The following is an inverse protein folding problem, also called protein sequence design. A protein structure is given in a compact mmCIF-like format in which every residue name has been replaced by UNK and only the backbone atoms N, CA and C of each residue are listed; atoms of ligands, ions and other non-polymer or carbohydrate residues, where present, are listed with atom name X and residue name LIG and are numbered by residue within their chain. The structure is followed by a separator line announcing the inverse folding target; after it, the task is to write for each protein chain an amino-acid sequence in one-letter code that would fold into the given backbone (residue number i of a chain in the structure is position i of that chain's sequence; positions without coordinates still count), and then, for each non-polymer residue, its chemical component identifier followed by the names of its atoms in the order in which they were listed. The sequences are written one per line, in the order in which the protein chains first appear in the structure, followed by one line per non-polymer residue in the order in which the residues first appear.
data_IF_121461454810
#
_entry.id   IF_121461454810
#
_cell.length_a   1.000
_cell.length_b   1.000
_cell.length_c   1.000
_cell.angle_alpha   90.00
_cell.angle_beta   90.00
_cell.angle_gamma   90.00
#
_symmetry.space_group_name_H-M   'P 1'
#
loop_
_entity.id
_entity.type
_entity.pdbx_description
1 polymer ?
#
# COMPACT_ATOMS: atom_id res chain seq x y z
N UNK A 1 2.09 3.53 -6.26
CA UNK A 1 2.37 4.43 -7.66
C UNK A 1 2.47 3.85 -9.19
N UNK A 2 3.02 2.48 -9.02
CA UNK A 2 3.22 1.82 -10.19
C UNK A 2 1.80 1.42 -10.98
N UNK A 3 1.09 0.99 -10.19
CA UNK A 3 0.18 0.91 -11.10
C UNK A 3 -0.89 2.11 -11.44
N UNK A 4 -0.70 2.80 -10.64
CA UNK A 4 -1.65 4.55 -11.15
C UNK A 4 -0.54 5.33 -12.79
N UNK A 5 0.44 4.47 -12.86
CA UNK A 5 1.66 5.23 -13.68
C UNK A 5 1.36 4.34 -14.95
N UNK A 6 1.18 3.06 -14.82
CA UNK A 6 1.03 2.36 -15.67
C UNK A 6 -0.62 2.90 -16.56
N UNK A 7 -1.32 2.99 -15.72
CA UNK A 7 -2.88 3.69 -15.91
C UNK A 7 -2.78 5.07 -17.09
N UNK A 8 -1.50 5.92 -16.56
CA UNK A 8 -0.98 7.26 -17.29
C UNK A 8 -0.60 7.14 -18.61
N UNK A 9 0.59 6.11 -18.52
CA UNK A 9 1.45 5.80 -19.75
C UNK A 9 0.15 5.10 -20.89
N UNK A 10 -0.88 4.62 -20.17
CA UNK A 10 -1.79 3.98 -20.91
C UNK A 10 -2.73 5.07 -21.51
N UNK A 11 -3.19 6.16 -21.44
CA UNK A 11 -4.04 7.44 -21.09
C UNK A 11 -3.36 8.37 -22.18
N UNK A 12 -1.88 8.59 -21.79
CA UNK A 12 -1.13 9.59 -22.16
C UNK A 12 -0.61 9.31 -23.74
N UNK A 13 -0.55 7.98 -24.12
CA UNK A 13 0.28 7.44 -25.38
C UNK A 13 -0.71 7.09 -25.89
N UNK A 14 -1.86 6.47 -25.62
CA UNK A 14 -3.38 6.27 -26.28
C UNK A 14 -3.10 4.61 -26.69
N UNK A 15 -2.10 3.97 -25.38
CA UNK A 15 -1.91 2.59 -25.43
C UNK A 15 -3.31 1.95 -24.42
N UNK A 16 -2.99 0.41 -24.78
CA UNK A 16 -3.79 -0.05 -23.84
C UNK A 16 -2.97 -0.61 -22.79
N UNK A 17 -3.84 -1.42 -21.57
CA UNK A 17 -3.08 -1.12 -20.41
C UNK A 17 -1.69 -2.43 -20.22
N UNK A 18 -2.41 -3.77 -20.97
CA UNK A 18 -1.06 -4.50 -21.56
C UNK A 18 -0.04 -4.13 -22.06
N UNK A 19 0.37 -2.95 -23.12
CA UNK A 19 1.12 -2.83 -23.61
C UNK A 19 1.73 -1.64 -23.06
N UNK A 20 0.99 -0.81 -22.09
CA UNK A 20 1.77 0.14 -21.21
C UNK A 20 2.53 -0.85 -20.07
N UNK A 21 1.55 -1.61 -19.62
CA UNK A 21 2.16 -2.78 -18.38
C UNK A 21 3.96 -3.12 -18.57
N UNK A 22 3.74 -3.99 -20.33
CA UNK A 22 4.99 -4.35 -20.95
C UNK A 22 5.84 -3.28 -20.75
N UNK A 23 5.74 -2.01 -21.24
CA UNK A 23 6.99 -0.80 -21.30
C UNK A 23 7.47 -0.56 -19.88
N UNK A 24 6.08 -0.86 -18.96
CA UNK A 24 7.07 -0.15 -17.46
C UNK A 24 7.66 -1.42 -16.86
N UNK A 25 7.49 -2.64 -17.22
CA UNK A 25 8.50 -3.51 -16.92
C UNK A 25 9.93 -3.83 -17.34
N UNK A 26 9.25 -3.45 -18.71
CA UNK A 26 10.90 -3.26 -19.65
C UNK A 26 11.23 -1.85 -19.45
N UNK A 27 11.46 -1.12 -18.75
CA UNK A 27 11.92 0.37 -18.25
C UNK A 27 13.46 0.18 -17.82
N UNK A 28 14.08 0.98 -17.48
CA UNK A 28 15.23 1.28 -16.85
C UNK A 28 14.75 1.36 -15.65
N UNK A 29 15.82 1.11 -14.56
CA UNK A 29 15.79 1.43 -13.10
C UNK A 29 15.52 2.84 -12.48
N UNK A 30 16.51 3.46 -13.51
CA UNK A 30 16.83 4.98 -13.47
C UNK A 30 15.33 5.59 -13.59
N UNK A 31 14.73 5.24 -15.12
CA UNK A 31 12.97 6.12 -15.73
C UNK A 31 12.60 5.66 -14.07
N UNK A 32 12.03 4.69 -13.89
CA UNK A 32 11.18 4.47 -12.53
C UNK A 32 11.58 5.87 -11.57
N UNK A 33 12.47 5.46 -11.18
CA UNK A 33 12.88 6.26 -9.68
C UNK A 33 12.53 7.69 -9.93
N UNK A 34 13.42 7.91 -11.17
CA UNK A 34 13.15 9.61 -12.09
C UNK A 34 11.20 9.91 -12.00
N UNK A 35 10.99 9.06 -12.27
CA UNK A 35 9.04 9.40 -12.51
C UNK A 35 8.54 9.39 -10.91
N UNK A 36 8.93 8.45 -9.64
CA UNK A 36 8.93 8.15 -8.66
C UNK A 36 9.06 9.79 -7.78
N UNK A 37 10.94 10.50 -8.21
CA UNK A 37 11.06 11.90 -8.17
C UNK A 37 9.60 12.63 -8.48
N UNK A 38 9.48 12.57 -9.82
CA UNK A 38 8.16 13.54 -10.29
C UNK A 38 6.77 13.33 -9.65
N UNK A 39 6.67 12.49 -9.33
CA UNK A 39 5.08 12.05 -8.52
C UNK A 39 5.33 12.53 -6.46
N UNK A 40 6.59 12.82 -6.30
CA UNK A 40 6.76 13.10 -5.35
C UNK A 40 7.13 14.78 -5.37
N UNK A 41 7.36 15.53 -6.63
CA UNK A 41 7.52 17.04 -6.44
C UNK A 41 6.23 17.22 -6.81
N UNK A 42 5.43 16.71 -7.64
CA UNK A 42 3.93 17.41 -8.03
C UNK A 42 2.88 17.55 -6.78
N UNK A 43 3.02 15.91 -5.89
CA UNK A 43 2.59 16.35 -4.70
C UNK A 43 3.20 16.87 -3.68
N UNK A 44 4.42 17.46 -3.35
CA UNK A 44 4.65 18.24 -2.75
C UNK A 44 4.49 20.07 -2.61
N UNK A 45 4.50 20.20 -4.26
CA UNK A 45 4.03 21.33 -4.75
C UNK A 45 2.83 21.70 -4.33
N UNK A 46 1.44 20.91 -4.62
CA UNK A 46 0.29 21.11 -4.43
C UNK A 46 -0.25 21.30 -2.44
N UNK A 47 0.80 20.76 -1.62
CA UNK A 47 0.25 20.80 -0.35
C UNK A 47 0.86 21.82 0.54
N UNK A 48 2.32 22.37 -0.20
CA UNK A 48 2.95 23.77 0.68
C UNK A 48 3.50 24.75 -0.03
N UNK A 49 3.23 24.79 -1.40
CA UNK A 49 3.74 25.81 -2.29
C UNK A 49 5.54 25.90 -1.86
N UNK A 50 6.46 24.96 -1.65
CA UNK A 50 7.61 25.30 -0.96
C UNK A 50 8.30 25.59 -2.55
N UNK A 51 9.89 25.71 -2.68
CA UNK A 51 10.79 26.18 -3.39
C UNK A 51 10.53 25.38 -4.86
N UNK A 52 10.93 25.24 -5.84
CA UNK A 52 11.28 24.29 -6.76
C UNK A 52 12.36 23.49 -6.44
N UNK A 53 12.03 22.06 -6.86
CA UNK A 53 12.69 21.57 -7.05
C UNK A 53 14.37 21.62 -7.94
N UNK A 54 15.54 21.46 -7.52
CA UNK A 54 16.98 22.67 -8.18
C UNK A 54 16.44 21.87 -9.94
N UNK A 55 17.46 22.87 -10.73
CA UNK A 55 17.47 22.81 -11.98
C UNK A 55 17.94 21.93 -12.48
N UNK A 56 19.47 21.11 -11.79
CA UNK A 56 19.90 19.83 -12.38
C UNK A 56 18.45 18.66 -12.34
N UNK A 57 18.00 18.37 -11.22
CA UNK A 57 17.15 17.51 -11.22
C UNK A 57 16.24 17.78 -11.88
N UNK A 58 15.04 18.85 -12.32
CA UNK A 58 14.37 18.86 -13.58
C UNK A 58 15.55 18.52 -14.89
N UNK A 59 16.21 18.60 -14.92
CA UNK A 59 17.11 18.12 -16.60
C UNK A 59 17.07 17.08 -16.40
N UNK A 60 17.56 16.40 -15.28
CA UNK A 60 17.46 14.42 -15.48
C UNK A 60 15.92 14.11 -15.74
N UNK A 61 14.61 14.71 -14.83
CA UNK A 61 13.71 14.35 -15.50
C UNK A 61 13.02 14.67 -16.75
N UNK A 62 13.90 15.52 -17.42
CA UNK A 62 13.39 15.83 -18.94
C UNK A 62 13.87 14.63 -19.72
N UNK A 63 15.08 14.01 -19.33
CA UNK A 63 15.79 12.90 -19.95
C UNK A 63 14.78 11.51 -19.76
N UNK A 64 14.31 11.11 -18.83
CA UNK A 64 13.49 10.19 -18.50
C UNK A 64 12.64 9.59 -19.39
N UNK A 65 12.33 8.33 -19.64
CA UNK A 65 11.27 8.01 -20.29
C UNK A 65 9.82 7.91 -20.29
N UNK A 66 9.76 8.41 -19.02
CA UNK A 66 7.99 8.62 -18.88
C UNK A 66 8.06 10.33 -18.41
N UNK A 67 9.06 10.85 -19.32
CA UNK A 67 8.88 12.51 -18.65
C UNK A 67 7.24 13.13 -19.22
N UNK A 68 6.59 12.81 -20.30
CA UNK A 68 5.48 12.83 -20.37
C UNK A 68 4.33 12.57 -20.04
N UNK A 69 4.31 11.50 -18.55
CA UNK A 69 3.71 10.97 -18.05
C UNK A 69 3.27 11.94 -16.43
N UNK A 70 3.31 13.21 -17.15
CA UNK A 70 3.17 14.07 -15.91
C UNK A 70 2.08 13.97 -15.11
N UNK A 71 2.29 13.79 -13.75
CA UNK A 71 1.80 13.12 -12.30
C UNK A 71 0.95 14.10 -11.95
N UNK A 72 0.30 13.94 -11.22
CA UNK A 72 -1.35 14.68 -10.33
C UNK A 72 -0.85 15.36 -9.40
N UNK A 73 -1.58 16.29 -8.87
CA UNK A 73 -1.33 16.87 -7.92
C UNK A 73 -2.07 16.30 -6.49
N UNK A 74 -2.60 15.45 -6.54
CA UNK A 74 -3.05 14.24 -5.24
C UNK A 74 -1.74 13.08 -5.12
N UNK A 75 -2.16 12.39 -4.33
CA UNK A 75 -0.97 10.99 -4.11
C UNK A 75 -1.48 10.06 -5.48
N UNK A 76 -0.40 9.90 -5.85
CA UNK A 76 -0.25 9.83 -7.07
C UNK A 76 -0.04 7.72 -6.92
N UNK A 77 -0.34 7.47 -5.78
CA UNK A 77 0.13 6.31 -5.18
C UNK A 77 -1.20 5.72 -4.00
N UNK A 78 -0.77 4.55 -3.83
CA UNK A 78 -1.74 3.87 -2.94
C UNK A 78 -1.38 4.49 -1.54
N UNK A 79 -2.56 4.29 -0.83
CA UNK A 79 -2.50 4.63 0.61
C UNK A 79 -1.75 3.68 1.49
N UNK A 80 -0.92 3.76 2.24
CA UNK A 80 0.36 2.80 3.52
C UNK A 80 -0.39 1.62 3.61
N UNK A 81 -1.60 1.77 4.10
CA UNK A 81 -3.05 0.58 4.48
C UNK A 81 -2.46 -0.62 3.24
N UNK A 82 -2.47 -0.01 1.96
CA UNK A 82 -2.11 -1.34 0.85
C UNK A 82 -1.04 -2.34 1.19
N UNK A 83 0.05 -1.14 1.46
CA UNK A 83 1.50 -1.31 1.42
C UNK A 83 1.49 -2.44 2.36
N UNK A 84 1.02 -1.84 3.80
CA UNK A 84 1.26 -3.02 5.42
C UNK A 84 0.07 -4.60 4.71
N UNK A 85 -1.08 -4.52 4.21
CA UNK A 85 -1.76 -5.73 3.54
C UNK A 85 -0.62 -6.56 2.76
N UNK A 86 -0.25 -5.69 1.85
CA UNK A 86 0.57 -6.84 0.96
C UNK A 86 1.79 -7.26 1.72
N UNK A 87 2.43 -6.21 1.84
CA UNK A 87 4.43 -6.69 2.83
C UNK A 87 3.32 -8.16 3.60
N UNK A 88 2.52 -7.90 4.73
CA UNK A 88 1.54 -9.11 5.00
C UNK A 88 1.71 -10.25 4.80
N UNK A 89 1.83 -10.49 3.30
CA UNK A 89 1.90 -11.50 3.14
C UNK A 89 3.25 -12.52 2.32
N UNK A 90 4.03 -11.63 3.01
CA UNK A 90 5.39 -11.85 2.92
C UNK A 90 6.20 -11.96 1.40
N UNK A 91 5.27 -11.16 0.65
CA UNK A 91 5.84 -10.80 -1.11
C UNK A 91 7.13 -10.58 -1.16
N UNK A 92 7.36 -9.80 0.18
CA UNK A 92 9.10 -9.06 -0.12
C UNK A 92 10.23 -9.73 0.24
N UNK A 93 9.64 -10.74 1.33
CA UNK A 93 10.73 -12.18 1.96
C UNK A 93 10.89 -13.04 1.24
N UNK A 94 10.33 -13.07 0.10
CA UNK A 94 9.85 -14.20 -0.79
C UNK A 94 10.88 -13.74 -2.21
N UNK A 95 10.48 -12.34 -2.41
CA UNK A 95 11.71 -12.07 -3.67
C UNK A 95 12.85 -11.32 -2.95
N UNK A 96 12.68 -11.07 -1.59
CA UNK A 96 14.46 -10.99 -1.10
C UNK A 96 15.24 -11.98 -1.35
N UNK A 97 14.56 -13.78 -1.08
CA UNK A 97 15.54 -14.49 -0.98
C UNK A 97 15.35 -14.78 -2.96
N UNK A 98 14.73 -14.74 -3.87
CA UNK A 98 14.42 -15.09 -4.72
C UNK A 98 15.71 -14.04 -5.57
N UNK A 99 16.05 -12.99 -5.41
CA UNK A 99 17.03 -12.05 -5.92
C UNK A 99 18.50 -12.38 -4.84
N UNK A 100 18.75 -13.21 -4.12
CA UNK A 100 19.94 -13.55 -3.26
C UNK A 100 20.32 -14.76 -4.10
N UNK A 101 19.33 -15.85 -4.38
CA UNK A 101 19.45 -16.69 -5.04
C UNK A 101 19.94 -16.94 -6.74
N UNK A 102 19.13 -15.78 -7.40
CA UNK A 102 19.98 -15.40 -8.53
C UNK A 102 20.94 -14.64 -8.66
N UNK A 103 21.15 -13.81 -7.78
CA UNK A 103 22.62 -12.91 -7.26
C UNK A 103 24.16 -13.36 -6.77
N UNK A 104 23.84 -14.58 -5.94
CA UNK A 104 24.61 -15.39 -5.20
C UNK A 104 24.68 -16.77 -5.73
N UNK A 105 23.90 -17.30 -6.83
CA UNK A 105 23.87 -18.81 -6.84
C UNK A 105 23.32 -18.90 -8.36
N UNK A 106 23.21 -20.18 -8.45
CA UNK A 106 22.66 -21.01 -9.40
C UNK A 106 21.61 -21.60 -9.48
N UNK A 107 20.78 -22.22 -8.06
CA UNK A 107 19.89 -22.88 -7.62
C UNK A 107 18.78 -22.28 -8.50
N UNK A 108 18.12 -21.50 -8.83
CA UNK A 108 17.01 -20.72 -9.84
C UNK A 108 16.99 -20.84 -11.20
N UNK A 109 18.40 -21.43 -11.92
CA UNK A 109 18.97 -21.94 -13.16
C UNK A 109 19.37 -20.37 -13.44
N UNK A 110 19.51 -20.25 -15.35
CA UNK A 110 19.52 -18.75 -15.50
C UNK A 110 19.09 -18.13 -15.83
N UNK A 111 18.53 -16.68 -15.19
CA UNK A 111 17.40 -15.77 -15.95
C UNK A 111 17.67 -15.93 -16.73
N UNK A 112 16.58 -15.10 -17.75
CA UNK A 112 15.69 -14.64 -19.09
C UNK A 112 16.38 -13.28 -19.07
N UNK A 113 16.41 -12.24 -20.51
CA UNK A 113 16.93 -11.16 -20.19
C UNK A 113 16.07 -9.94 -19.37
N UNK A 114 14.90 -10.61 -19.63
CA UNK A 114 14.17 -9.71 -19.39
C UNK A 114 14.01 -9.75 -17.40
N UNK A 115 14.09 -11.25 -17.26
CA UNK A 115 14.12 -11.65 -15.51
C UNK A 115 15.76 -10.69 -15.29
N UNK A 116 16.58 -10.20 -15.83
CA UNK A 116 17.82 -9.87 -15.24
C UNK A 116 17.48 -8.44 -15.06
N UNK A 117 16.99 -7.71 -16.29
CA UNK A 117 16.47 -6.51 -15.99
C UNK A 117 15.26 -6.61 -14.66
N UNK A 118 14.47 -7.17 -14.90
CA UNK A 118 13.59 -7.23 -13.14
C UNK A 118 14.41 -7.35 -12.17
N UNK A 119 15.55 -7.72 -11.99
CA UNK A 119 16.10 -8.32 -10.84
C UNK A 119 16.69 -6.47 -10.32
N UNK A 120 17.53 -5.99 -11.31
CA UNK A 120 18.40 -5.03 -11.21
C UNK A 120 16.98 -3.57 -10.95
N UNK A 121 15.79 -3.78 -11.61
CA UNK A 121 14.86 -2.78 -11.20
C UNK A 121 14.35 -2.95 -9.23
N UNK A 122 14.26 -4.54 -9.19
CA UNK A 122 13.36 -4.79 -7.87
C UNK A 122 14.74 -4.59 -6.93
N UNK A 123 15.95 -4.74 -7.11
CA UNK A 123 17.45 -3.94 -5.98
C UNK A 123 17.32 -2.73 -6.43
N UNK A 124 16.93 -1.83 -7.01
CA UNK A 124 17.21 -0.62 -7.01
C UNK A 124 15.50 -0.25 -6.29
N UNK A 125 14.65 -0.75 -6.94
CA UNK A 125 13.10 0.02 -6.24
C UNK A 125 13.01 -0.21 -4.45
N UNK A 126 13.20 -1.58 -4.35
CA UNK A 126 12.72 -2.34 -3.09
C UNK A 126 13.87 -2.44 -1.97
N UNK A 127 14.99 -2.67 -2.85
CA UNK A 127 16.39 -3.17 -1.90
C UNK A 127 17.17 -1.83 -1.68
N UNK A 128 16.96 -0.64 -2.47
CA UNK A 128 17.76 0.21 -1.89
C UNK A 128 19.62 0.09 -2.71
N UNK A 129 19.34 -0.82 -4.04
CA UNK A 129 21.01 -0.65 -4.15
C UNK A 129 21.24 0.35 -5.43
N UNK A 130 22.32 0.59 -5.63
CA UNK A 130 23.52 1.50 -5.69
C UNK A 130 22.71 2.43 -7.06
N UNK A 131 21.68 3.23 -5.71
CA UNK A 131 20.83 4.34 -6.70
C UNK A 131 22.01 6.02 -6.50
N UNK A 132 21.93 6.18 -8.28
CA UNK A 132 22.98 7.78 -8.30
C UNK A 132 22.28 8.71 -7.51
N UNK A 133 20.74 8.65 -7.96
CA UNK A 133 19.79 9.90 -7.06
C UNK A 133 19.18 9.19 -5.56
N UNK A 134 20.16 10.20 -4.63
CA UNK A 134 19.87 9.36 -3.42
C UNK A 134 19.23 10.83 -2.44
N UNK A 135 18.20 9.99 -2.00
CA UNK A 135 17.24 10.76 -0.72
C UNK A 135 16.75 9.63 0.62
N UNK A 136 16.20 9.08 -0.05
CA UNK A 136 15.07 8.45 0.33
C UNK A 136 14.95 6.78 -0.12
N UNK A 137 15.78 6.55 -0.64
CA UNK A 137 15.92 4.99 -0.75
C UNK A 137 17.07 4.64 0.60
N UNK A 138 15.89 3.61 0.97
CA UNK A 138 16.17 3.37 2.62
C UNK A 138 17.21 2.62 3.10
N UNK A 139 18.48 3.32 2.49
CA UNK A 139 19.75 2.43 2.77
C UNK A 139 20.48 3.68 2.81
N UNK A 140 20.73 4.25 4.18
CA UNK A 140 21.87 4.75 4.43
C UNK A 140 22.23 4.07 5.88
N UNK A 141 24.04 4.57 6.24
CA UNK A 141 24.54 4.08 6.95
C UNK A 141 23.60 4.11 8.32
N UNK A 142 23.07 4.73 8.23
CA UNK A 142 21.43 5.53 9.59
C UNK A 142 20.74 4.67 9.61
N UNK A 143 20.33 4.29 8.27
CA UNK A 143 18.92 3.20 7.56
C UNK A 143 19.38 1.92 6.66
N UNK A 144 20.21 1.17 7.26
CA UNK A 144 20.40 0.44 6.46
C UNK A 144 19.64 -0.79 5.83
N UNK A 145 18.27 -0.88 6.28
CA UNK A 145 17.20 -2.19 6.14
C UNK A 145 16.15 -1.20 5.53
N UNK A 146 15.33 -1.16 4.60
CA UNK A 146 14.39 -0.61 3.64
C UNK A 146 13.22 -1.34 4.70
N UNK A 147 13.23 -2.40 5.16
CA UNK A 147 12.02 -2.72 5.82
C UNK A 147 11.56 -2.26 6.64
N UNK A 148 12.98 -1.91 7.54
CA UNK A 148 12.86 -1.40 9.30
C UNK A 148 12.04 0.07 9.47
N UNK A 149 12.45 0.96 8.03
CA UNK A 149 11.70 1.72 7.36
C UNK A 149 10.56 1.79 7.70
N UNK A 150 9.54 1.06 6.53
CA UNK A 150 8.31 0.29 6.44
C UNK A 150 7.63 0.32 7.73
N UNK A 151 8.23 -1.37 8.33
CA UNK A 151 7.67 -0.95 9.73
C UNK A 151 7.39 -0.13 10.39
N UNK A 152 8.45 0.46 10.66
CA UNK A 152 8.41 1.88 11.70
C UNK A 152 7.14 3.24 11.51
N UNK A 153 7.01 2.74 9.85
CA UNK A 153 6.04 3.56 9.12
C UNK A 153 4.65 3.40 9.31
N UNK A 154 4.36 1.84 9.60
CA UNK A 154 3.42 1.00 9.60
C UNK A 154 3.22 1.27 11.56
N UNK A 155 3.73 1.06 12.46
CA UNK A 155 3.99 1.27 13.85
C UNK A 155 3.60 2.93 14.19
N UNK A 156 4.17 3.70 13.11
CA UNK A 156 3.83 5.10 13.55
C UNK A 156 2.16 5.44 13.22
N UNK A 157 1.76 5.12 11.97
CA UNK A 157 0.71 5.21 11.35
C UNK A 157 -1.05 4.64 11.82
N UNK A 158 -0.32 3.30 12.42
CA UNK A 158 -1.73 2.12 12.31
C UNK A 158 -1.39 1.53 13.61
N UNK A 159 -0.21 1.86 14.67
CA UNK A 159 0.20 1.05 15.42
C UNK A 159 0.63 -0.36 15.23
N UNK A 160 0.63 -0.48 14.33
CA UNK A 160 0.52 -2.26 13.86
C UNK A 160 2.37 -2.72 13.49
N UNK A 161 2.36 -3.73 13.83
CA UNK A 161 3.72 -4.43 13.51
C UNK A 161 3.43 -5.86 12.21
N UNK A 162 4.17 -6.16 11.21
CA UNK A 162 3.91 -7.54 10.43
C UNK A 162 3.34 -8.69 11.35
N UNK A 163 2.96 -9.28 11.07
CA UNK A 163 2.50 -10.46 11.28
C UNK A 163 3.67 -11.79 11.66
N UNK A 164 4.57 -11.59 10.69
CA UNK A 164 6.20 -12.44 11.07
C UNK A 164 7.25 -11.54 11.44
N UNK A 165 7.91 -11.89 11.49
CA UNK A 165 9.59 -11.82 11.71
C UNK A 165 10.54 -11.47 10.98
N UNK A 166 11.80 -11.57 11.05
CA UNK A 166 12.47 -11.53 9.83
C UNK A 166 12.63 -13.08 9.18
N UNK A 167 13.14 -13.10 7.70
CA UNK A 167 13.33 -14.78 7.27
C UNK A 167 13.56 -15.63 8.09
N UNK A 168 14.22 -15.69 9.16
CA UNK A 168 14.43 -16.73 9.92
C UNK A 168 13.34 -17.26 11.24
N UNK A 169 12.74 -15.92 10.46
CA UNK A 169 11.39 -15.83 12.28
C UNK A 169 12.04 -14.96 13.18
N UNK A 170 13.00 -14.56 13.17
CA UNK A 170 13.80 -14.20 14.55
C UNK A 170 12.95 -12.59 14.73
N UNK A 171 12.63 -11.93 16.02
CA UNK A 171 12.36 -10.81 16.49
C UNK A 171 12.77 -9.85 15.29
N UNK A 172 12.38 -8.76 14.11
CA UNK A 172 12.91 -7.57 13.83
C UNK A 172 13.37 -6.64 14.42
N UNK A 173 14.47 -6.20 14.24
CA UNK A 173 15.00 -5.48 14.54
C UNK A 173 14.67 -4.04 14.18
N UNK A 174 14.00 -3.10 14.77
CA UNK A 174 13.78 -1.90 14.19
C UNK A 174 13.95 -0.51 15.51
N UNK A 175 13.68 0.57 14.98
CA UNK A 175 13.69 1.69 16.31
C UNK A 175 11.70 1.71 16.21
N UNK A 176 11.34 1.19 17.01
CA UNK A 176 9.83 1.93 17.26
C UNK A 176 10.05 3.36 17.62
N UNK A 177 8.94 3.49 16.96
CA UNK A 177 8.78 5.57 17.56
C UNK A 177 7.82 5.49 18.98
N UNK A 178 7.91 6.10 19.84
CA UNK A 178 7.27 6.27 21.05
C UNK A 178 6.03 6.92 20.89
N UNK A 179 5.65 7.35 19.88
CA UNK A 179 4.34 7.95 19.82
C UNK A 179 3.83 6.99 18.53
N UNK A 180 2.49 6.46 18.29
CA UNK A 180 1.93 5.62 17.08
C UNK A 180 0.71 6.11 17.63
N UNK A 181 -0.28 5.39 16.37
CA UNK A 181 -2.16 5.42 16.81
C UNK A 181 -2.34 3.94 16.80
N UNK A 182 -2.62 3.41 17.98
CA UNK A 182 -2.42 2.41 18.44
C UNK A 182 -3.95 2.03 18.81
N UNK A 183 -4.96 2.73 18.69
CA UNK A 183 -6.34 2.49 18.40
C UNK A 183 -6.96 2.55 17.52
N UNK A 184 -6.18 2.77 16.17
CA UNK A 184 -6.73 2.57 14.93
C UNK A 184 -7.55 1.56 14.91
N UNK A 185 -6.88 0.41 14.75
CA UNK A 185 -7.37 -1.18 14.98
C UNK A 185 -9.12 -1.07 15.67
N UNK A 186 -8.97 -0.63 16.16
CA UNK A 186 -10.22 -1.05 17.15
C UNK A 186 -11.30 0.36 16.43
N UNK A 187 -11.08 1.66 16.26
CA UNK A 187 -12.18 2.47 15.67
C UNK A 187 -11.76 1.70 13.98
N UNK A 188 -11.02 1.51 13.13
CA UNK A 188 -11.14 0.81 11.98
C UNK A 188 -11.96 -0.42 11.85
N UNK A 189 -12.12 -1.63 12.56
CA UNK A 189 -12.93 -2.55 13.01
C UNK A 189 -14.71 -2.27 13.51
N UNK A 190 -14.29 -1.61 13.91
CA UNK A 190 -15.85 -0.94 14.41
C UNK A 190 -16.84 -0.36 13.58
N UNK A 191 -15.64 0.85 12.31
CA UNK A 191 -16.12 1.63 11.47
C UNK A 191 -16.80 0.57 10.59
N UNK A 192 -16.29 -0.61 10.56
CA UNK A 192 -16.35 -1.91 9.42
C UNK A 192 -17.43 -2.62 9.36
N UNK A 193 -17.79 -2.63 11.07
CA UNK A 193 -18.51 -3.24 11.62
C UNK A 193 -20.52 -2.50 11.16
N UNK A 194 -20.30 -1.22 11.47
CA UNK A 194 -20.96 0.01 11.79
C UNK A 194 -21.93 -0.15 10.23
N UNK A 195 -20.69 -0.10 8.68
CA UNK A 195 -21.00 -0.02 7.58
C UNK A 195 -21.77 -1.35 7.02
N UNK A 196 -21.27 -2.49 7.94
CA UNK A 196 -21.70 -3.61 7.43
C UNK A 196 -23.13 -3.83 7.87
N UNK A 197 -23.75 -3.00 9.32
CA UNK A 197 -24.92 -3.11 9.99
C UNK A 197 -25.79 -1.57 8.56
N UNK A 198 -25.22 -1.01 8.09
CA UNK A 198 -25.60 -0.24 7.17
C UNK A 198 -25.87 -0.82 5.82
N UNK A 199 -25.35 -1.40 5.25
CA UNK A 199 -25.45 -2.33 4.31
C UNK A 199 -26.58 -2.87 4.38
N UNK A 200 -26.94 -3.77 5.18
CA UNK A 200 -27.48 -4.93 5.96
C UNK A 200 -28.70 -4.50 5.83
N UNK A 201 -28.77 -3.23 6.47
CA UNK A 201 -30.35 -2.44 6.54
C UNK A 201 -30.99 -1.52 5.24
N UNK A 202 -29.94 -1.14 4.65
CA UNK A 202 -30.00 -0.46 3.44
C UNK A 202 -31.29 -1.06 2.02
N UNK A 203 -31.01 -2.13 2.30
CA UNK A 203 -32.46 -2.75 1.37
C UNK A 203 -33.36 -3.25 2.19
N UNK A 204 -33.60 -2.96 2.86
CA UNK A 204 -35.10 -3.37 4.26
C UNK A 204 -35.82 -1.90 4.31
N UNK A 205 -37.17 -2.61 3.57
CA UNK A 205 -38.24 -2.26 3.41
C UNK A 205 -39.04 -2.11 4.67
N UNK A 206 -39.07 -3.22 5.55
CA UNK A 206 -40.00 -3.17 6.95
C UNK A 206 -39.11 -3.91 7.58
N UNK A 207 -39.42 -3.20 9.22
CA UNK A 207 -38.41 -2.93 10.11
C UNK A 207 -38.11 -1.88 10.63
N UNK A 208 -37.09 -1.79 12.05
CA UNK A 208 -36.58 -1.26 12.38
C UNK A 208 -35.35 -0.97 11.91
N UNK A 209 -34.67 0.42 10.98
CA UNK A 209 -33.60 0.68 11.01
C UNK A 209 -32.18 0.38 11.54
N UNK A 210 -31.47 -0.04 12.01
CA UNK A 210 -30.76 -0.31 12.99
C UNK A 210 -29.06 0.57 12.96
N UNK A 211 -29.06 0.83 11.60
CA UNK A 211 -28.11 2.19 10.87
C UNK A 211 -27.74 3.20 11.60
N UNK A 212 -26.45 3.39 12.66
CA UNK A 212 -26.73 4.70 12.92
C UNK A 212 -25.35 5.44 12.41
N UNK A 213 -25.89 6.54 12.02
CA UNK A 213 -25.33 7.32 10.53
C UNK A 213 -24.34 8.04 11.53
N UNK A 214 -24.88 8.93 12.75
CA UNK A 214 -24.33 9.71 13.87
C UNK A 214 -23.02 9.00 14.21
N UNK A 215 -22.78 7.36 14.04
CA UNK A 215 -22.12 7.04 14.82
C UNK A 215 -20.99 6.64 13.54
N UNK A 216 -21.49 6.16 12.76
CA UNK A 216 -20.32 5.96 11.66
C UNK A 216 -19.62 7.56 11.51
N UNK A 217 -20.45 8.48 11.04
CA UNK A 217 -19.47 9.71 11.11
C UNK A 217 -18.80 10.00 12.15
N UNK A 218 -19.02 10.35 13.41
CA UNK A 218 -17.78 9.84 14.15
C UNK A 218 -16.70 9.37 14.22
N UNK A 219 -16.52 7.81 13.91
CA UNK A 219 -15.44 7.09 14.18
C UNK A 219 -14.90 7.42 12.84
N UNK A 220 -15.53 7.79 11.26
CA UNK A 220 -14.84 8.58 10.66
C UNK A 220 -14.01 9.66 10.54
N UNK A 221 -14.50 10.64 11.81
CA UNK A 221 -14.05 11.84 11.75
C UNK A 221 -13.34 11.56 12.59
N UNK A 222 -12.72 10.70 13.75
CA UNK A 222 -11.85 10.27 14.72
C UNK A 222 -10.98 9.64 14.03
N UNK A 223 -11.04 8.73 13.06
CA UNK A 223 -9.96 8.07 11.86
C UNK A 223 -9.18 9.01 11.38
N UNK A 224 -10.35 10.00 10.45
CA UNK A 224 -9.45 10.74 9.92
C UNK A 224 -8.57 11.88 10.55
N UNK A 225 -9.12 12.06 11.63
CA UNK A 225 -7.93 13.23 12.67
C UNK A 225 -6.94 12.09 12.86
N UNK A 226 -6.83 11.23 13.41
CA UNK A 226 -5.56 9.89 14.54
C UNK A 226 -4.47 10.10 12.76
N UNK A 227 -5.06 9.89 11.41
CA UNK A 227 -4.50 9.45 10.25
C UNK A 227 -3.84 10.82 9.78
N UNK A 228 -4.17 11.91 9.91
CA UNK A 228 -4.35 13.13 9.35
C UNK A 228 -3.16 14.10 10.12
N UNK A 229 -3.01 13.13 11.38
CA UNK A 229 -2.23 14.16 12.47
C UNK A 229 -0.92 13.16 12.15
N UNK A 230 -1.05 12.18 11.74
CA UNK A 230 0.79 11.57 11.28
C UNK A 230 1.09 12.36 9.87
N UNK A 231 0.22 12.98 9.32
CA UNK A 231 0.84 13.24 8.01
C UNK A 231 1.21 14.94 7.77
N UNK A 232 1.00 15.58 9.13
CA UNK A 232 0.84 17.32 9.39
C UNK A 232 2.49 17.37 8.56
N UNK A 233 3.27 18.49 7.84
CA UNK A 233 4.27 18.66 7.27
C UNK A 233 4.83 17.59 7.03
N UNK A 234 4.05 17.31 5.69
CA UNK A 234 4.36 16.35 5.01
C UNK A 234 5.20 14.82 5.68
N UNK A 235 5.11 15.03 6.84
CA UNK A 235 5.69 13.57 7.60
C UNK A 235 4.21 12.11 6.88
N UNK A 236 5.82 11.34 6.98
CA UNK A 236 5.06 10.04 6.48
C UNK A 236 5.21 9.77 5.40
N UNK A 237 4.55 10.57 4.44
CA UNK A 237 4.67 10.44 3.24
C UNK A 237 5.40 10.19 2.11
N UNK A 238 6.65 10.51 2.25
CA UNK A 238 8.32 9.88 1.74
C UNK A 238 7.65 8.32 1.70
N UNK A 239 8.10 8.18 2.95
CA UNK A 239 7.97 6.66 3.24
C UNK A 239 6.50 5.68 3.32
N UNK A 240 5.82 6.51 3.18
CA UNK A 240 4.46 6.00 2.13
C UNK A 240 4.37 5.92 0.76
N UNK A 241 4.91 6.90 -0.06
CA UNK A 241 5.14 6.57 -1.71
C UNK A 241 6.50 5.49 -1.71
N UNK A 242 7.39 6.09 -0.89
CA UNK A 242 8.30 4.39 -1.35
C UNK A 242 7.66 3.14 -0.63
N UNK A 243 6.82 3.05 -0.06
CA UNK A 243 6.43 1.60 0.50
C UNK A 243 5.18 1.12 -0.47
N UNK A 244 4.67 2.19 -0.45
CA UNK A 244 3.42 1.89 -2.00
C UNK A 244 4.36 1.48 -3.29
N UNK A 245 5.47 2.48 -3.46
CA UNK A 245 6.21 2.14 -5.20
C UNK A 245 6.92 0.61 -4.98
N UNK A 246 6.97 0.35 -4.20
CA UNK A 246 7.72 -1.05 -3.62
C UNK A 246 6.86 -2.13 -3.39
N UNK A 247 5.97 -2.10 -2.65
CA UNK A 247 4.76 -3.05 -2.97
C UNK A 247 3.82 -2.87 -4.16
N UNK A 248 4.31 -2.03 -5.08
CA UNK A 248 3.05 -2.19 -6.13
C UNK A 248 3.58 -2.70 -7.29
N UNK A 249 5.39 -2.64 -6.84
CA UNK A 249 6.09 -3.52 -7.79
C UNK A 249 6.06 -5.19 -8.20
N UNK A 250 5.96 -4.93 -6.68
CA UNK A 250 6.12 -6.64 -5.98
C UNK A 250 4.57 -7.02 -6.56
N UNK A 251 3.76 -6.26 -6.22
CA UNK A 251 2.28 -6.94 -6.67
C UNK A 251 2.05 -7.35 -8.15
N UNK A 252 2.48 -5.62 -8.88
CA UNK A 252 2.54 -6.32 -10.53
C UNK A 252 3.50 -7.45 -10.56
N UNK A 253 4.48 -7.59 -10.33
CA UNK A 253 5.46 -9.12 -10.29
C UNK A 253 4.51 -10.41 -10.51
N UNK A 254 3.70 -10.52 -9.48
CA UNK A 254 2.53 -11.49 -9.41
C UNK A 254 1.33 -11.57 -10.44
N UNK A 255 0.71 -10.57 -10.56
CA UNK A 255 -0.29 -9.98 -11.14
C UNK A 255 -0.79 -10.57 -12.98
N UNK A 256 0.17 -10.97 -12.95
CA UNK A 256 0.05 -11.96 -14.17
C UNK A 256 1.35 -12.65 -14.85
N UNK A 257 1.27 -13.67 -15.78
CA UNK A 257 3.05 -14.10 -16.28
C UNK A 257 3.69 -13.76 -16.57
N UNK A 258 4.46 -12.77 -15.68
CA UNK A 258 5.53 -11.79 -15.52
C UNK A 258 6.84 -12.77 -16.14
N UNK A 259 7.98 -12.15 -16.32
CA UNK A 259 9.30 -12.80 -17.09
C UNK A 259 9.71 -13.86 -15.89
N UNK A 260 9.85 -13.15 -14.45
CA UNK A 260 9.95 -13.66 -13.35
C UNK A 260 9.26 -15.21 -12.40
N UNK A 261 7.54 -14.87 -13.49
CA UNK A 261 6.96 -16.02 -12.99
C UNK A 261 7.24 -16.97 -13.52
N UNK A 262 7.37 -16.60 -15.28
CA UNK A 262 7.59 -18.20 -16.04
C UNK A 262 8.63 -18.85 -16.15
N UNK A 263 10.08 -17.38 -15.76
CA UNK A 263 11.37 -18.36 -15.23
C UNK A 263 11.27 -19.38 -14.01
N UNK A 264 10.54 -18.88 -13.39
CA UNK A 264 10.40 -19.41 -11.84
C UNK A 264 9.57 -20.97 -12.34
N UNK A 265 8.84 -20.61 -12.99
CA UNK A 265 7.86 -21.84 -13.46
C UNK A 265 6.54 -22.21 -12.33
N UNK A 266 6.68 -20.58 -12.19
CA UNK A 266 5.49 -20.28 -11.07
C UNK A 266 3.91 -19.75 -11.91
N UNK A 267 3.61 -19.92 -12.78
CA UNK A 267 2.27 -19.80 -13.42
C UNK A 267 1.11 -20.33 -13.27
N UNK A 268 0.08 -19.20 -12.72
CA UNK A 268 -1.01 -19.65 -11.80
C UNK A 268 -2.42 -18.84 -11.97
N UNK A 269 -3.28 -18.93 -11.98
CA UNK A 269 -4.45 -18.41 -12.20
C UNK A 269 -4.35 -16.84 -11.50
N UNK A 270 -4.68 -17.03 -10.04
CA UNK A 270 -4.31 -15.91 -9.21
C UNK A 270 -2.96 -15.57 -8.86
N UNK A 271 -2.67 -14.25 -8.58
CA UNK A 271 -1.58 -13.82 -7.80
C UNK A 271 -0.96 -14.45 -6.70
N UNK A 272 -1.92 -14.62 -5.75
CA UNK A 272 -1.45 -15.30 -4.69
C UNK A 272 -0.94 -16.95 -5.03
N UNK A 273 -1.43 -17.61 -5.91
CA UNK A 273 -1.24 -18.82 -6.02
C UNK A 273 0.08 -18.41 -6.51
N UNK A 274 0.70 -17.51 -7.38
CA UNK A 274 1.91 -17.48 -8.27
C UNK A 274 3.16 -17.02 -6.98
N UNK A 275 2.48 -16.42 -6.42
CA UNK A 275 3.19 -16.12 -4.97
C UNK A 275 3.47 -17.26 -4.50
N UNK A 276 2.59 -18.31 -3.59
CA UNK A 276 3.17 -19.04 -3.14
C UNK A 276 3.65 -20.19 -3.99
N UNK A 277 3.49 -20.59 -4.84
CA UNK A 277 4.73 -21.32 -6.04
C UNK A 277 6.25 -20.62 -6.15
N UNK A 278 6.32 -19.52 -6.03
CA UNK A 278 7.25 -18.67 -6.03
C UNK A 278 8.20 -19.09 -4.70
N UNK A 279 7.42 -18.74 -3.97
CA UNK A 279 7.81 -18.60 -2.40
C UNK A 279 8.16 -20.37 -2.00
N UNK A 280 7.57 -21.54 -2.34
CA UNK A 280 8.09 -22.69 -2.45
C UNK A 280 9.00 -23.47 -3.17
N UNK A 281 9.66 -22.41 -4.64
CA UNK A 281 11.08 -22.64 -4.83
C UNK A 281 12.18 -22.14 -4.22
N UNK A 282 12.24 -20.93 -3.44
CA UNK A 282 12.73 -20.01 -2.38
C UNK A 282 13.06 -21.08 -1.39
N UNK A 283 12.27 -21.90 -0.64
CA UNK A 283 11.93 -22.23 0.21
C UNK A 283 11.14 -21.41 1.45
N UNK A 284 10.53 -20.50 1.11
CA UNK A 284 9.96 -19.56 2.32
C UNK A 284 8.76 -19.90 1.72
N UNK A 285 7.48 -19.81 2.71
CA UNK A 285 6.42 -19.70 2.61
C UNK A 285 5.49 -18.54 2.64
N UNK A 286 4.21 -18.65 1.59
CA UNK A 286 3.43 -17.15 1.30
C UNK A 286 2.64 -17.29 2.53
N UNK A 287 2.36 -16.17 3.22
CA UNK A 287 1.44 -16.03 4.35
C UNK A 287 0.52 -16.68 3.87
N UNK A 288 -0.50 -17.70 5.07
CA UNK A 288 -1.48 -18.39 4.61
C UNK A 288 -2.83 -17.57 4.17
N UNK A 289 -3.35 -16.24 4.78
CA UNK A 289 -4.08 -15.41 4.38
C UNK A 289 -4.05 -14.88 3.43
N UNK A 290 -2.29 -14.55 2.13
CA UNK A 290 -1.87 -13.91 1.71
C UNK A 290 -3.42 -13.50 0.15
N UNK A 291 -3.87 -14.61 -0.39
CA UNK A 291 -5.25 -14.23 -1.11
C UNK A 291 -6.70 -12.95 -0.54
N UNK A 292 -6.43 -12.79 0.53
CA UNK A 292 -7.62 -11.90 1.33
C UNK A 292 -6.72 -10.39 1.07
N UNK A 293 -5.30 -10.77 1.48
CA UNK A 293 -4.34 -9.33 1.67
C UNK A 293 -4.20 -8.94 0.19
N UNK A 294 -4.29 -9.90 -0.63
CA UNK A 294 -3.88 -8.94 -2.58
C UNK A 294 -4.83 -8.96 -2.92
N UNK A 295 -6.42 -8.77 -2.38
CA UNK A 295 -8.29 -8.61 -2.99
C UNK A 295 -8.39 -7.85 -2.43
N UNK A 296 -7.62 -7.62 -0.98
CA UNK A 296 -8.11 -5.89 -0.78
C UNK A 296 -7.36 -4.80 -0.46
N UNK A 297 -6.45 -4.90 -0.97
CA UNK A 297 -5.02 -4.01 -1.10
C UNK A 297 -5.59 -2.38 -1.63
N UNK A 298 -6.16 -2.65 -3.04
CA UNK A 298 -6.53 -1.58 -3.61
C UNK A 298 -7.47 -0.53 -2.99
N UNK A 299 -8.78 -2.00 -2.45
CA UNK A 299 -9.90 -1.58 -1.70
C UNK A 299 -9.86 -0.57 -0.43
N UNK A 300 -8.66 -1.24 0.48
CA UNK A 300 -8.01 -0.66 1.22
C UNK A 300 -7.33 0.36 1.30
N UNK A 301 -7.15 1.08 0.38
CA UNK A 301 -6.42 2.09 -0.06
C UNK A 301 -7.26 3.19 -0.33
N UNK A 302 -8.31 3.18 -1.02
CA UNK A 302 -9.35 3.93 -1.43
C UNK A 302 -10.01 4.29 -0.73
N UNK A 303 -10.61 3.08 0.54
CA UNK A 303 -11.51 3.44 1.38
C UNK A 303 -10.62 4.04 2.80
N UNK A 304 -9.15 4.34 3.21
CA UNK A 304 -8.48 5.24 3.51
C UNK A 304 -8.70 5.97 3.00
N UNK A 305 -8.30 6.48 1.81
CA UNK A 305 -8.12 7.63 0.95
C UNK A 305 -9.58 8.68 1.03
N UNK A 306 -10.42 8.10 0.86
CA UNK A 306 -12.02 8.61 1.39
C UNK A 306 -12.13 8.58 3.37
N UNK A 307 -11.66 8.40 3.50
CA UNK A 307 -11.61 8.57 5.31
C UNK A 307 -10.81 10.01 5.29
N UNK A 308 -9.49 9.75 5.25
CA UNK A 308 -8.68 10.81 5.18
C UNK A 308 -9.07 12.26 4.07
N UNK A 309 -9.79 12.28 3.30
CA UNK A 309 -10.25 13.19 2.16
C UNK A 309 -10.69 14.49 3.12
N UNK A 310 -11.64 13.98 4.16
CA UNK A 310 -12.97 14.47 4.53
C UNK A 310 -14.27 14.90 3.63
N UNK A 311 -14.38 14.13 3.14
CA UNK A 311 -15.34 14.40 2.10
C UNK A 311 -16.78 13.94 3.24
N UNK A 312 -16.18 12.88 3.99
CA UNK A 312 -17.51 12.57 4.81
C UNK A 312 -17.87 13.99 5.99
N UNK A 313 -18.20 15.06 5.21
CA UNK A 313 -18.36 16.07 6.45
C UNK A 313 -20.00 16.25 7.57
N UNK A 314 -20.50 15.35 7.26
CA UNK A 314 -21.81 14.99 7.73
C UNK A 314 -22.30 13.91 8.23
N UNK A 315 -23.01 13.26 8.80
CA UNK A 315 -24.03 12.13 9.00
C UNK A 315 -24.75 11.89 7.84
N UNK A 316 -25.35 12.82 7.10
CA UNK A 316 -25.76 12.77 5.64
C UNK A 316 -24.95 12.06 4.46
N UNK A 317 -23.71 12.56 4.83
CA UNK A 317 -22.72 12.26 3.68
C UNK A 317 -22.03 10.38 3.92
N UNK A 318 -22.22 10.17 4.98
CA UNK A 318 -21.46 8.55 5.36
C UNK A 318 -22.39 7.64 4.57
N UNK A 319 -23.79 7.62 3.76
CA UNK A 319 -24.17 6.88 2.62
C UNK A 319 -22.86 7.06 1.54
N UNK A 320 -22.10 7.45 1.44
CA UNK A 320 -20.73 6.91 0.23
C UNK A 320 -20.19 5.51 0.88
N UNK A 321 -20.09 5.32 1.81
CA UNK A 321 -19.41 4.34 2.53
C UNK A 321 -20.28 2.47 2.03
N UNK A 322 -21.55 2.81 1.97
CA UNK A 322 -22.28 2.05 1.60
C UNK A 322 -22.99 1.20 0.79
N UNK A 323 -23.43 2.78 -0.10
CA UNK A 323 -24.36 2.97 -0.93
C UNK A 323 -23.66 2.65 -2.31
N UNK A 324 -24.08 2.00 -3.21
CA UNK A 324 -23.60 2.31 -4.71
C UNK A 324 -24.03 3.50 -5.70
N UNK A 325 -22.96 4.32 -5.50
CA UNK A 325 -22.50 5.38 -6.40
C UNK A 325 -21.35 5.52 -7.40
N UNK A 326 -21.46 6.77 -7.77
CA UNK A 326 -20.34 7.21 -8.81
C UNK A 326 -19.15 7.16 -7.88
N UNK A 327 -18.10 6.67 -8.23
CA UNK A 327 -16.37 6.16 -7.34
C UNK A 327 -16.74 5.04 -6.46
N UNK A 328 -17.77 4.02 -6.73
CA UNK A 328 -17.55 2.56 -6.22
C UNK A 328 -17.56 2.31 -4.72
N UNK A 329 -16.73 3.44 -3.99
CA UNK A 329 -16.18 3.08 -2.36
C UNK A 329 -17.42 2.57 -1.74
N UNK A 330 -18.71 2.14 -2.25
CA UNK A 330 -19.42 1.23 -1.41
C UNK A 330 -19.12 -0.49 -1.84
N UNK A 331 -19.02 -0.42 -3.01
CA UNK A 331 -17.85 -1.90 -3.35
C UNK A 331 -16.79 -2.08 -2.56
N UNK A 332 -15.79 -0.84 -2.49
CA UNK A 332 -14.68 -1.14 -1.87
C UNK A 332 -14.81 -1.30 -0.34
N UNK A 333 -15.97 -1.18 0.37
CA UNK A 333 -15.89 -1.12 1.57
C UNK A 333 -16.16 -2.25 2.16
N UNK A 334 -17.09 -2.87 0.80
CA UNK A 334 -17.83 -4.25 1.07
C UNK A 334 -17.12 -5.01 1.13
N UNK A 335 -16.04 -5.44 -0.10
CA UNK A 335 -14.63 -6.27 -0.31
C UNK A 335 -13.84 -6.06 1.26
N UNK A 336 -13.34 -5.15 1.88
CA UNK A 336 -12.91 -4.51 2.63
C UNK A 336 -12.83 -5.21 3.84
N UNK A 337 -14.47 -4.99 4.13
CA UNK A 337 -15.14 -5.91 5.37
C UNK A 337 -14.66 -7.32 5.37
N UNK A 338 -15.15 -8.00 4.32
CA UNK A 338 -14.92 -9.33 3.45
C UNK A 338 -13.38 -10.04 3.87
N UNK A 339 -12.85 -8.90 3.09
CA UNK A 339 -10.81 -9.61 2.82
C UNK A 339 -10.39 -9.63 4.43
N UNK A 340 -10.68 -8.73 5.17
CA UNK A 340 -9.78 -7.85 6.43
C UNK A 340 -10.65 -8.73 7.54
N UNK A 341 -12.11 -9.23 7.50
CA UNK A 341 -12.45 -10.68 8.37
C UNK A 341 -11.74 -11.85 7.69
N UNK A 342 -11.55 -12.10 6.62
CA UNK A 342 -10.29 -13.20 6.69
C UNK A 342 -9.25 -13.06 6.75
N UNK A 343 -8.67 -11.95 6.89
CA UNK A 343 -7.26 -11.83 6.86
C UNK A 343 -6.75 -11.75 8.42
N UNK A 344 -7.73 -11.18 9.21
CA UNK A 344 -7.67 -11.20 10.67
C UNK A 344 -7.81 -12.15 11.23
N UNK A 345 -9.11 -12.96 11.07
CA UNK A 345 -9.82 -13.99 11.70
C UNK A 345 -10.62 -13.81 12.82
N UNK A 346 -10.81 -12.90 12.34
CA UNK A 346 -12.39 -11.84 13.14
C UNK A 346 -13.01 -11.70 12.38
N UNK A 347 -14.31 -12.31 13.35
CA UNK A 347 -15.88 -11.78 12.42
C UNK A 347 -16.34 -10.92 12.86
N UNK A 348 -16.45 -9.95 12.13
CA UNK A 348 -16.50 -8.62 11.74
C UNK A 348 -18.19 -7.95 11.58
N UNK A 349 -18.86 -9.71 11.63
CA UNK A 349 -20.20 -9.33 11.39
C UNK A 349 -20.95 -9.62 12.56
N UNK A 350 -20.23 -10.45 13.63
CA UNK A 350 -20.53 -10.39 14.68
C UNK A 350 -20.25 -9.66 15.96
N UNK A 351 -21.11 -8.83 16.94
CA UNK A 351 -20.82 -8.13 17.54
C UNK A 351 -19.78 -8.47 18.92
N UNK A 352 -18.39 -7.82 18.72
CA UNK A 352 -17.92 -7.69 20.10
C UNK A 352 -18.32 -6.33 20.51
N UNK A 353 -17.92 -5.99 21.82
CA UNK A 353 -18.12 -4.98 22.78
C UNK A 353 -18.03 -3.55 22.14
N UNK A 354 -19.13 -2.67 21.94
CA UNK A 354 -18.62 -1.43 21.51
C UNK A 354 -17.75 -0.77 22.25
N UNK A 355 -16.80 0.18 21.60
CA UNK A 355 -15.70 1.17 21.50
C UNK A 355 -16.24 1.69 21.92
N UNK A 356 -15.98 2.74 22.88
CA UNK A 356 -16.15 4.18 23.80
C UNK A 356 -15.39 5.01 23.10
N UNK A 357 -15.90 5.97 22.57
CA UNK A 357 -15.38 6.83 21.43
C UNK A 357 -14.43 7.97 22.11
N UNK A 358 -14.88 8.00 23.47
CA UNK A 358 -14.42 9.02 24.45
C UNK A 358 -13.47 8.88 25.49
N UNK A 359 -12.70 7.79 25.15
CA UNK A 359 -11.19 6.87 26.51
C UNK A 359 -10.43 7.45 26.62
N UNK A 360 -9.82 8.54 26.08
CA UNK A 360 -8.65 9.50 26.32
C UNK A 360 -9.10 11.18 26.72
N UNK A 361 -9.43 11.19 28.24
CA UNK A 361 -9.40 12.53 28.60
C UNK A 361 -8.23 12.06 29.56
N UNK A 362 -6.88 12.77 28.91
CA UNK A 362 -6.03 13.29 29.83
C UNK A 362 -6.00 12.79 31.36
N UNK A 363 -4.83 11.72 32.27
CA UNK A 363 -5.58 12.31 33.85
C UNK A 363 -5.23 13.80 33.82
N UNK A 364 -6.05 14.44 35.18
CA UNK A 364 -5.78 15.66 35.18
C UNK A 364 -4.43 16.02 36.16
N UNK A 365 -3.37 16.68 36.04
CA UNK A 365 -1.66 16.65 36.60
C UNK A 365 -2.54 17.34 37.66
N UNK A 366 -2.47 16.33 39.12
CA UNK A 366 -2.56 17.08 40.25
C UNK A 366 -0.84 17.35 40.70
#
# INVERSE_FOLDING_TARGET
MITEMIGRVAAQRGLTSPVATALVLRADPLDLVLYQEQVWEAYRQAQASPAPTGTARQAFWNLAEFQDCTPVNNPAWYHLGASYVLENSRVLQIFRKVVQEYRGGETLGIPSRETQRWLDITETLVFGADNPIAAWLSTSQLRPDPEAVRRNAYWRMFGLDLAFGTEDNAPPSYHKARAANTSFVALFEELLHEIWLAISNSLNTSGQNVADLDRIFRIAEELQFILRSRRQALNLDREELSAATALSWLQLSVSFNTSIVVDLKAEATSAQDRLMMIGQRVGLSAHSRSSAMFSMASDLSLLLRVIESGVVSSPATTNIFFQSGPGQIGNASRRVITEWAAASGKDLKARARSIDIRGNAMPARA
#
